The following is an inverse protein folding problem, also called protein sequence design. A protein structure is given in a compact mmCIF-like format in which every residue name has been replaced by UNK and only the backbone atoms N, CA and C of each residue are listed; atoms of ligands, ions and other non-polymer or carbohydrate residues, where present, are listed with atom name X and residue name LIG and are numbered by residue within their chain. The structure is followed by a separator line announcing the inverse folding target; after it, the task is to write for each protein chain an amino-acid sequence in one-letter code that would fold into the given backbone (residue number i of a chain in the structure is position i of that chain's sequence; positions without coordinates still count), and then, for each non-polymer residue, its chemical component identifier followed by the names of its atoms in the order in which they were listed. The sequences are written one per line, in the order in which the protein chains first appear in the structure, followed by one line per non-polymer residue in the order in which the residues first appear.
data_IF_936883045504
#
_entry.id   IF_936883045504
#
_cell.length_a   1.000
_cell.length_b   1.000
_cell.length_c   1.000
_cell.angle_alpha   90.00
_cell.angle_beta   90.00
_cell.angle_gamma   90.00
#
_symmetry.space_group_name_H-M   'P 1'
#
loop_
_entity.id
_entity.type
_entity.pdbx_description
1 polymer ?
#
# COMPACT_ATOMS: atom_id res chain seq x y z
N UNK A 1 -1.63 -13.10 -38.72
CA UNK A 1 -1.64 -14.00 -36.92
C UNK A 1 -3.22 -14.22 -36.99
N UNK A 2 -3.57 -15.65 -36.62
CA UNK A 2 -5.13 -15.66 -36.45
C UNK A 2 -5.92 -14.82 -35.29
N UNK A 3 -7.26 -14.84 -35.12
CA UNK A 3 -7.46 -14.19 -33.49
C UNK A 3 -7.13 -15.60 -32.74
N UNK A 4 -7.63 -16.46 -33.08
CA UNK A 4 -7.64 -17.32 -32.14
C UNK A 4 -6.01 -17.77 -31.66
N UNK A 5 -4.85 -17.44 -32.17
CA UNK A 5 -3.63 -17.42 -31.92
C UNK A 5 -3.40 -16.39 -31.19
N UNK A 6 -4.07 -14.82 -31.17
CA UNK A 6 -3.98 -13.73 -30.26
C UNK A 6 -4.69 -14.01 -28.91
N UNK A 7 -5.92 -14.76 -28.84
CA UNK A 7 -6.20 -15.26 -27.37
C UNK A 7 -5.24 -16.35 -26.80
N UNK A 8 -4.67 -17.30 -27.71
CA UNK A 8 -3.66 -18.10 -26.86
C UNK A 8 -2.64 -17.78 -25.97
N UNK A 9 -2.14 -16.86 -27.19
CA UNK A 9 -1.11 -15.91 -26.65
C UNK A 9 -1.27 -15.10 -24.95
N UNK A 10 -2.30 -14.38 -24.90
CA UNK A 10 -3.63 -13.73 -23.86
C UNK A 10 -3.61 -14.53 -22.64
N UNK A 11 -3.49 -15.53 -22.94
CA UNK A 11 -3.81 -16.87 -22.52
C UNK A 11 -2.99 -17.38 -21.52
N UNK A 12 -1.86 -17.32 -22.10
CA UNK A 12 -0.29 -17.59 -21.56
C UNK A 12 -0.13 -16.44 -20.85
N UNK A 13 -0.01 -15.45 -21.50
CA UNK A 13 0.44 -14.45 -20.37
C UNK A 13 -0.27 -14.16 -19.08
N UNK A 14 -2.06 -14.30 -19.14
CA UNK A 14 -2.88 -14.23 -17.99
C UNK A 14 -2.50 -15.43 -16.54
N UNK A 15 -1.93 -17.12 -17.68
CA UNK A 15 -1.14 -17.65 -16.81
C UNK A 15 -0.14 -17.57 -16.08
N UNK A 16 0.89 -16.74 -16.79
CA UNK A 16 2.00 -15.61 -15.96
C UNK A 16 2.06 -15.24 -15.08
N UNK A 17 0.50 -14.37 -15.24
CA UNK A 17 0.78 -13.48 -14.39
C UNK A 17 -0.01 -14.00 -12.87
N UNK A 18 -1.13 -15.20 -13.15
CA UNK A 18 -1.62 -15.61 -12.29
C UNK A 18 -0.48 -16.24 -11.35
N UNK A 19 0.59 -16.99 -11.87
CA UNK A 19 1.78 -17.74 -11.57
C UNK A 19 2.75 -16.36 -10.76
N UNK A 20 2.61 -15.49 -11.56
CA UNK A 20 3.58 -14.17 -10.32
C UNK A 20 2.88 -14.18 -9.16
N UNK A 21 1.74 -13.37 -8.97
CA UNK A 21 1.15 -13.46 -7.84
C UNK A 21 1.09 -14.33 -6.90
N UNK A 22 0.84 -15.76 -7.50
CA UNK A 22 1.21 -16.60 -6.37
C UNK A 22 2.64 -16.84 -6.24
N UNK A 23 4.03 -16.72 -7.03
CA UNK A 23 4.89 -16.75 -6.80
C UNK A 23 5.27 -15.27 -5.55
N UNK A 24 4.97 -14.44 -5.88
CA UNK A 24 4.71 -13.30 -4.74
C UNK A 24 4.37 -13.47 -3.38
N UNK A 25 3.19 -14.41 -3.44
CA UNK A 25 3.38 -14.61 -1.96
C UNK A 25 3.93 -15.07 -1.10
N UNK A 26 4.81 -15.09 -1.25
CA UNK A 26 6.00 -16.12 -0.25
C UNK A 26 7.42 -15.73 -0.61
N UNK A 27 8.05 -15.10 0.16
CA UNK A 27 10.15 -14.88 0.02
C UNK A 27 10.61 -15.60 -1.10
N UNK A 28 10.76 -16.48 -0.65
CA UNK A 28 11.60 -17.65 -1.27
C UNK A 28 10.63 -17.96 -2.99
N UNK A 29 9.90 -17.68 -3.27
CA UNK A 29 9.35 -18.17 -4.70
C UNK A 29 9.64 -16.56 -5.53
N UNK A 30 9.49 -15.55 -4.28
CA UNK A 30 8.94 -14.04 -5.00
C UNK A 30 10.21 -13.68 -6.43
N UNK A 31 11.26 -14.29 -6.36
CA UNK A 31 12.22 -14.06 -7.80
C UNK A 31 11.83 -15.14 -8.47
N UNK A 32 11.16 -16.07 -9.03
CA UNK A 32 10.88 -16.81 -9.83
C UNK A 32 9.19 -16.28 -9.98
N UNK A 33 8.18 -15.72 -9.24
CA UNK A 33 6.86 -15.27 -9.33
C UNK A 33 7.25 -14.37 -10.08
N UNK A 34 8.45 -12.97 -9.78
CA UNK A 34 8.65 -11.90 -10.54
C UNK A 34 8.91 -12.20 -11.93
N UNK A 35 10.01 -13.52 -12.25
CA UNK A 35 10.15 -13.54 -13.71
C UNK A 35 9.05 -13.85 -14.55
N UNK A 36 7.89 -14.64 -13.78
CA UNK A 36 6.96 -15.18 -14.86
C UNK A 36 5.79 -13.80 -14.84
N UNK A 37 5.88 -12.50 -14.08
CA UNK A 37 5.01 -11.88 -14.21
C UNK A 37 5.75 -10.40 -15.48
N UNK A 38 7.67 -10.49 -15.20
CA UNK A 38 8.06 -9.78 -16.74
C UNK A 38 7.30 -11.17 -18.07
N UNK A 39 7.95 -12.37 -17.92
CA UNK A 39 7.39 -13.02 -19.07
C UNK A 39 5.95 -12.66 -19.88
N UNK A 40 5.35 -12.57 -19.03
CA UNK A 40 3.62 -12.35 -18.81
C UNK A 40 3.56 -10.93 -19.79
N UNK A 41 4.34 -10.33 -19.53
CA UNK A 41 3.89 -8.60 -19.99
C UNK A 41 5.01 -8.41 -21.29
N UNK A 42 6.15 -9.51 -21.61
CA UNK A 42 6.86 -9.35 -22.53
C UNK A 42 5.74 -9.80 -24.08
N UNK A 43 4.66 -10.95 -23.42
CA UNK A 43 4.31 -11.65 -24.05
C UNK A 43 2.97 -10.92 -24.70
N UNK A 44 2.50 -10.53 -23.75
CA UNK A 44 1.33 -9.67 -24.20
C UNK A 44 1.65 -8.01 -24.48
N UNK A 45 2.96 -7.84 -24.50
CA UNK A 45 3.09 -6.02 -25.50
C UNK A 45 3.68 -6.71 -26.56
N UNK A 46 4.03 -7.92 -26.80
CA UNK A 46 4.52 -8.30 -28.79
C UNK A 46 3.41 -8.48 -28.96
N UNK A 47 2.20 -9.56 -28.33
CA UNK A 47 0.99 -9.93 -29.01
C UNK A 47 0.38 -8.61 -29.48
N UNK A 48 0.40 -7.59 -28.58
CA UNK A 48 -0.56 -6.40 -28.74
C UNK A 48 -0.29 -5.41 -30.20
N UNK A 49 1.31 -5.33 -29.70
CA UNK A 49 2.59 -4.79 -31.21
C UNK A 49 1.69 -5.37 -32.09
N UNK A 50 1.75 -6.78 -32.13
CA UNK A 50 1.49 -7.65 -33.23
C UNK A 50 0.39 -7.08 -34.14
N UNK A 51 -0.55 -7.21 -33.00
CA UNK A 51 -1.65 -6.83 -33.17
C UNK A 51 -1.97 -5.52 -34.12
N UNK A 52 -1.56 -4.68 -33.39
CA UNK A 52 -1.86 -3.25 -33.95
C UNK A 52 -1.40 -3.14 -35.40
N UNK A 53 0.01 -3.89 -35.57
CA UNK A 53 0.35 -3.92 -37.21
C UNK A 53 -0.31 -4.48 -38.27
N UNK A 54 -1.63 -5.94 -37.67
CA UNK A 54 -2.09 -6.09 -38.38
C UNK A 54 -3.92 -5.36 -38.85
N UNK A 55 -4.27 -4.47 -38.03
CA UNK A 55 -5.22 -4.11 -37.62
C UNK A 55 -5.25 -2.61 -38.36
N UNK A 56 -3.96 -2.19 -37.78
CA UNK A 56 -3.99 -0.49 -38.23
C UNK A 56 -3.64 -0.23 -39.64
N UNK A 57 -2.99 -1.59 -40.66
CA UNK A 57 -2.40 -1.43 -41.91
C UNK A 57 -1.56 -0.77 -42.34
N UNK A 58 -0.56 0.37 -41.13
CA UNK A 58 0.50 1.21 -41.65
C UNK A 58 1.29 1.19 -39.90
N UNK A 59 2.51 1.71 -40.02
CA UNK A 59 4.10 1.70 -39.62
C UNK A 59 3.27 3.00 -38.54
N UNK A 60 2.81 3.98 -38.60
CA UNK A 60 2.21 5.33 -38.09
C UNK A 60 1.62 4.69 -36.50
N UNK A 61 0.51 3.97 -36.11
CA UNK A 61 0.25 3.84 -34.85
C UNK A 61 1.33 2.96 -33.90
N UNK A 62 2.01 1.72 -34.74
CA UNK A 62 3.24 1.28 -34.00
C UNK A 62 4.54 2.75 -33.36
N UNK A 63 4.59 3.65 -34.34
CA UNK A 63 5.09 4.84 -33.81
C UNK A 63 4.91 5.51 -32.65
N UNK A 64 3.65 6.02 -32.35
CA UNK A 64 2.99 6.04 -31.46
C UNK A 64 3.37 5.36 -30.00
N UNK A 65 3.22 3.79 -30.27
CA UNK A 65 3.15 2.80 -29.48
C UNK A 65 4.56 2.42 -28.79
N UNK A 66 5.77 2.58 -29.65
CA UNK A 66 7.06 2.69 -29.51
C UNK A 66 7.48 4.19 -28.76
N UNK A 67 6.78 5.17 -29.17
CA UNK A 67 7.15 6.41 -28.65
C UNK A 67 6.70 6.08 -26.51
N UNK A 68 5.40 5.67 -26.54
CA UNK A 68 5.12 5.53 -25.22
C UNK A 68 5.63 4.76 -24.72
N UNK A 69 6.16 3.60 -25.30
CA UNK A 69 6.86 2.83 -24.53
C UNK A 69 8.26 3.19 -24.31
N UNK A 70 9.06 4.20 -24.83
CA UNK A 70 10.07 4.87 -24.44
C UNK A 70 10.35 5.68 -23.84
N UNK A 71 9.05 6.83 -23.60
CA UNK A 71 9.20 7.46 -22.51
C UNK A 71 8.15 7.19 -21.24
N UNK A 72 7.12 6.26 -21.39
CA UNK A 72 7.39 5.61 -19.96
C UNK A 72 8.09 4.85 -19.31
N UNK A 73 8.77 3.60 -20.12
CA UNK A 73 9.66 3.04 -19.40
C UNK A 73 11.32 3.78 -19.31
N UNK A 74 11.22 4.50 -19.72
CA UNK A 74 12.61 5.62 -19.55
C UNK A 74 12.20 6.22 -17.96
N UNK A 75 11.36 6.79 -17.85
CA UNK A 75 10.68 7.27 -17.31
C UNK A 75 10.19 6.65 -16.01
N UNK A 76 9.93 5.58 -16.05
CA UNK A 76 9.48 4.36 -15.13
C UNK A 76 10.77 3.83 -14.57
N UNK A 77 11.39 3.61 -15.52
CA UNK A 77 13.30 3.21 -15.11
C UNK A 77 13.97 3.66 -14.15
N UNK A 78 14.22 5.23 -14.38
CA UNK A 78 14.76 6.02 -13.62
C UNK A 78 14.36 6.44 -12.02
N UNK A 79 12.59 5.94 -12.49
CA UNK A 79 12.00 6.56 -10.94
C UNK A 79 12.54 5.02 -10.07
N UNK A 80 12.19 3.86 -10.67
CA UNK A 80 12.01 2.57 -10.06
C UNK A 80 13.68 2.56 -9.05
N UNK A 81 15.12 2.83 -10.25
CA UNK A 81 16.40 2.47 -9.99
C UNK A 81 16.72 3.41 -8.72
N UNK A 82 15.84 4.77 -8.47
CA UNK A 82 16.30 6.47 -8.03
C UNK A 82 15.33 6.19 -6.07
N UNK A 83 14.46 5.55 -6.79
CA UNK A 83 13.54 5.52 -5.23
C UNK A 83 14.45 4.92 -4.29
N UNK A 84 14.07 5.10 -2.99
CA UNK A 84 14.64 4.25 -1.56
C UNK A 84 13.43 3.58 -1.16
N UNK A 85 13.98 2.32 -0.68
CA UNK A 85 12.52 1.28 -0.17
C UNK A 85 11.79 2.40 0.78
N UNK A 86 12.33 2.88 1.67
CA UNK A 86 11.76 3.96 2.34
C UNK A 86 10.90 4.97 1.56
N UNK A 87 10.61 5.60 0.20
CA UNK A 87 9.66 5.69 -0.48
C UNK A 87 8.95 5.07 -1.39
N UNK A 88 9.30 3.93 -1.12
CA UNK A 88 8.05 2.70 -1.75
C UNK A 88 6.52 2.80 -1.89
N UNK A 89 6.34 3.64 -0.50
CA UNK A 89 4.54 3.52 -0.37
C UNK A 89 4.40 5.05 -1.27
N UNK A 90 5.05 6.22 -1.18
CA UNK A 90 4.80 7.31 -2.37
C UNK A 90 4.54 6.61 -3.51
N UNK A 91 6.09 6.00 -3.94
CA UNK A 91 6.44 5.58 -5.61
C UNK A 91 4.68 4.63 -5.76
N UNK A 92 4.06 3.66 -5.27
CA UNK A 92 3.42 2.76 -5.55
C UNK A 92 2.23 3.74 -5.65
N UNK A 93 2.01 4.45 -4.67
CA UNK A 93 0.41 5.72 -4.79
C UNK A 93 1.00 6.26 -6.25
N UNK A 94 1.65 6.39 -6.59
CA UNK A 94 1.99 7.60 -7.78
C UNK A 94 1.95 6.71 -8.77
N UNK A 95 2.06 5.55 -9.12
CA UNK A 95 1.99 4.61 -10.22
C UNK A 95 0.38 4.28 -10.37
N UNK A 96 -0.32 3.96 -9.10
CA UNK A 96 -1.75 3.76 -9.40
C UNK A 96 -2.49 5.36 -9.93
N UNK A 97 -2.07 6.46 -9.63
CA UNK A 97 -2.31 7.29 -10.06
C UNK A 97 -2.42 7.46 -11.88
N UNK A 98 -0.80 7.30 -12.24
CA UNK A 98 -1.00 7.06 -13.93
C UNK A 98 -2.10 6.07 -14.46
N UNK A 99 -2.25 4.60 -13.94
CA UNK A 99 -2.87 3.38 -14.40
C UNK A 99 -3.94 4.37 -14.05
N UNK A 100 -4.85 4.78 -13.01
CA UNK A 100 -6.32 5.63 -13.50
C UNK A 100 -6.20 6.35 -14.37
N UNK A 101 -5.23 7.31 -14.62
CA UNK A 101 -5.35 8.33 -15.64
C UNK A 101 -5.44 7.58 -17.09
N UNK A 102 -4.70 6.64 -17.27
CA UNK A 102 -4.62 5.69 -18.68
C UNK A 102 -6.04 4.88 -18.59
N UNK A 103 -6.73 4.64 -17.31
CA UNK A 103 -7.80 3.56 -17.98
C UNK A 103 -9.32 5.19 -18.41
N UNK A 104 -8.85 6.30 -17.66
CA UNK A 104 -9.96 7.60 -18.81
C UNK A 104 -9.29 7.71 -19.69
N UNK A 105 -7.66 7.82 -20.22
CA UNK A 105 -8.03 8.49 -21.50
C UNK A 105 -8.16 6.92 -22.55
N UNK A 106 -7.94 6.31 -21.81
CA UNK A 106 -8.79 4.65 -22.50
C UNK A 106 -9.82 4.60 -23.01
N UNK A 107 -10.64 4.98 -22.03
CA UNK A 107 -12.31 4.99 -22.20
C UNK A 107 -12.39 5.87 -22.66
N UNK A 108 -11.75 7.30 -22.73
CA UNK A 108 -12.51 8.65 -23.49
C UNK A 108 -12.31 7.97 -25.00
N UNK A 109 -11.07 7.36 -25.64
CA UNK A 109 -10.63 7.40 -26.90
C UNK A 109 -11.85 6.63 -27.22
N UNK A 110 -11.88 5.38 -26.56
CA UNK A 110 -12.85 3.91 -27.03
C UNK A 110 -14.17 4.39 -27.33
N UNK A 111 -14.90 6.03 -26.72
CA UNK A 111 -15.75 6.78 -26.77
C UNK A 111 -15.43 7.30 -28.04
N UNK A 112 -14.83 8.16 -28.48
CA UNK A 112 -14.61 8.92 -29.43
C UNK A 112 -14.53 8.04 -30.78
N UNK A 113 -13.66 6.99 -30.96
CA UNK A 113 -13.32 6.35 -31.95
C UNK A 113 -13.96 4.96 -31.70
N UNK A 114 -15.12 4.62 -31.62
CA UNK A 114 -15.38 3.13 -31.09
C UNK A 114 -15.00 1.82 -32.21
N UNK A 115 -15.00 2.36 -33.36
CA UNK A 115 -15.04 1.38 -34.20
C UNK A 115 -13.23 1.12 -34.81
N UNK A 116 -12.34 1.61 -34.19
CA UNK A 116 -10.63 1.92 -33.62
C UNK A 116 -10.54 0.31 -32.86
N UNK A 117 -11.61 0.39 -31.96
CA UNK A 117 -11.22 -0.74 -31.03
C UNK A 117 -12.48 -2.02 -30.88
N UNK A 118 -12.98 -1.67 -32.07
CA UNK A 118 -13.98 -3.32 -32.48
C UNK A 118 -14.71 -3.19 -31.56
N UNK A 119 -15.55 -2.18 -30.88
CA UNK A 119 -16.48 -1.87 -30.52
C UNK A 119 -17.83 -1.97 -30.92
N UNK A 120 -17.60 -1.19 -31.93
CA UNK A 120 -18.88 -1.27 -32.78
C UNK A 120 -18.40 -0.92 -34.35
N UNK A 121 -19.30 -1.34 -35.19
CA UNK A 121 -18.90 -0.54 -36.84
C UNK A 121 -18.99 1.01 -37.09
N UNK A 122 -18.03 1.42 -38.16
CA UNK A 122 -18.18 2.92 -38.10
C UNK A 122 -19.52 3.32 -38.55
N UNK A 123 -20.01 4.63 -37.62
CA UNK A 123 -21.02 5.00 -37.50
C UNK A 123 -21.78 4.65 -36.83
N UNK A 124 -22.11 3.34 -36.25
CA UNK A 124 -22.62 2.77 -35.60
C UNK A 124 -22.61 2.92 -33.88
N UNK A 125 -23.60 3.49 -33.53
CA UNK A 125 -24.02 3.17 -31.86
C UNK A 125 -23.01 2.57 -31.12
N UNK A 126 -22.39 2.79 -30.10
CA UNK A 126 -21.79 1.50 -28.79
C UNK A 126 -23.10 0.93 -28.09
N UNK A 127 -23.01 -0.54 -28.25
CA UNK A 127 -23.82 -1.55 -27.41
C UNK A 127 -23.89 -0.83 -25.78
N UNK A 128 -25.29 -0.91 -25.61
CA UNK A 128 -25.53 -0.51 -24.57
C UNK A 128 -24.67 -0.91 -23.20
N UNK A 129 -24.25 -2.05 -23.12
CA UNK A 129 -23.36 -3.09 -22.09
C UNK A 129 -21.90 -1.88 -22.29
N UNK A 130 -21.43 -2.20 -22.99
CA UNK A 130 -20.02 -1.35 -23.16
C UNK A 130 -20.10 -0.05 -23.08
N UNK A 131 -21.24 0.80 -23.09
CA UNK A 131 -21.53 2.14 -22.46
C UNK A 131 -21.19 2.46 -20.88
N UNK A 132 -21.72 1.22 -20.64
CA UNK A 132 -22.24 1.17 -19.20
C UNK A 132 -20.37 1.18 -18.41
N UNK A 133 -20.01 -0.02 -19.02
CA UNK A 133 -18.26 -0.50 -18.71
C UNK A 133 -17.23 0.79 -19.47
N UNK A 134 -17.63 1.36 -20.24
CA UNK A 134 -16.69 2.46 -20.16
C UNK A 134 -16.75 3.60 -19.96
N UNK A 135 -18.45 3.92 -19.25
CA UNK A 135 -18.63 4.86 -17.77
C UNK A 135 -17.73 4.96 -16.27
N UNK A 136 -18.47 3.29 -16.39
CA UNK A 136 -17.40 2.71 -15.16
C UNK A 136 -15.94 2.94 -14.80
N UNK A 137 -15.89 2.47 -16.16
CA UNK A 137 -13.86 2.04 -16.40
C UNK A 137 -13.55 3.48 -16.06
N UNK A 138 -14.19 4.48 -16.86
CA UNK A 138 -13.89 5.55 -16.50
C UNK A 138 -13.88 6.43 -15.21
N UNK A 139 -14.60 5.93 -15.05
CA UNK A 139 -15.73 6.93 -13.30
C UNK A 139 -14.03 6.17 -12.14
N UNK A 140 -14.19 4.78 -12.57
CA UNK A 140 -13.41 4.26 -11.10
C UNK A 140 -11.20 4.59 -11.00
N UNK A 141 -11.50 5.00 -12.82
CA UNK A 141 -9.98 5.16 -12.98
C UNK A 141 -9.49 6.90 -12.50
N UNK A 142 -11.08 7.82 -13.14
CA UNK A 142 -11.04 9.71 -12.36
C UNK A 142 -10.60 9.10 -11.02
N UNK A 143 -11.03 8.32 -10.24
CA UNK A 143 -11.77 8.03 -8.72
C UNK A 143 -9.95 7.79 -8.33
N UNK A 144 -9.28 6.92 -8.80
CA UNK A 144 -7.65 5.97 -8.68
C UNK A 144 -6.75 7.56 -8.75
N UNK A 145 -6.74 8.10 -9.75
CA UNK A 145 -6.65 8.94 -10.41
C UNK A 145 -6.02 10.22 -9.23
N UNK A 146 -7.18 10.98 -9.06
CA UNK A 146 -6.91 11.89 -8.13
C UNK A 146 -6.96 11.69 -6.48
N UNK A 147 -7.31 10.45 -6.30
CA UNK A 147 -6.87 9.75 -4.94
C UNK A 147 -5.16 9.64 -4.78
N UNK A 148 -5.36 8.76 -6.56
CA UNK A 148 -3.67 8.49 -5.46
C UNK A 148 -2.67 9.35 -5.29
N UNK A 149 -3.19 10.75 -6.50
CA UNK A 149 -1.77 12.01 -6.17
C UNK A 149 -2.35 12.29 -4.64
N UNK A 150 -3.57 12.63 -3.95
CA UNK A 150 -3.64 12.85 -2.81
C UNK A 150 -3.15 12.10 -1.65
N UNK A 151 -3.19 10.37 -1.88
CA UNK A 151 -2.50 9.82 -1.64
C UNK A 151 -0.64 9.88 -1.17
N UNK A 152 -0.59 10.26 -2.59
CA UNK A 152 0.90 10.73 -2.73
C UNK A 152 1.31 11.38 -2.40
N UNK A 153 0.65 12.98 -1.90
CA UNK A 153 1.12 14.10 -1.28
C UNK A 153 1.38 13.78 0.02
N UNK A 154 0.12 13.02 0.60
CA UNK A 154 0.03 12.96 1.87
C UNK A 154 1.23 12.15 2.61
N UNK A 155 1.76 10.69 1.56
CA UNK A 155 2.91 10.12 2.20
C UNK A 155 4.21 10.78 2.04
N UNK A 156 4.23 11.84 0.77
CA UNK A 156 5.73 12.18 0.98
C UNK A 156 5.69 13.10 1.89
N UNK A 157 5.00 13.47 2.21
CA UNK A 157 5.08 14.74 3.60
C UNK A 157 6.44 16.21 3.14
N UNK A 158 6.40 16.29 2.13
CA UNK A 158 7.14 17.07 1.24
C UNK A 158 6.39 18.45 0.97
N UNK A 159 5.33 18.29 0.94
CA UNK A 159 4.81 19.68 0.53
C UNK A 159 3.58 20.14 1.54
N UNK A 160 3.95 21.62 1.23
CA UNK A 160 3.23 22.51 2.51
C UNK A 160 1.81 22.53 2.10
N UNK A 161 1.20 22.09 0.80
CA UNK A 161 -0.30 22.45 0.72
C UNK A 161 -0.85 21.80 1.15
N UNK A 162 -2.25 22.07 2.15
CA UNK A 162 -2.97 21.62 3.27
C UNK A 162 -3.67 20.40 3.12
N UNK A 163 -3.78 19.81 1.35
CA UNK A 163 -4.42 18.48 0.96
C UNK A 163 -3.81 17.45 1.48
N UNK A 164 -2.41 17.39 0.92
CA UNK A 164 -1.05 16.88 1.10
C UNK A 164 -0.37 16.84 2.53
N UNK A 165 -0.97 17.41 3.14
CA UNK A 165 -0.13 17.20 4.79
C UNK A 165 -0.69 15.21 5.19
N UNK A 166 -0.14 14.87 5.97
CA UNK A 166 -0.29 13.93 6.66
C UNK A 166 -1.79 13.52 7.46
N UNK A 167 -2.02 14.92 8.19
CA UNK A 167 -3.25 15.40 9.21
C UNK A 167 -4.59 15.38 7.88
N UNK A 168 -5.60 14.68 8.51
CA UNK A 168 -6.98 14.31 7.79
C UNK A 168 -7.70 15.84 7.73
N UNK A 169 -8.29 16.28 6.42
CA UNK A 169 -9.43 17.60 6.41
C UNK A 169 -10.55 16.53 6.17
N UNK A 170 -11.02 17.15 7.20
CA UNK A 170 -12.26 16.91 7.92
C UNK A 170 -13.67 18.29 7.44
N UNK A 171 -14.08 18.40 7.02
CA UNK A 171 -15.34 19.40 7.12
C UNK A 171 -16.98 19.12 7.34
N UNK A 172 -17.92 20.11 7.92
CA UNK A 172 -19.53 19.61 8.24
C UNK A 172 -20.29 18.89 6.91
N UNK A 173 -20.76 18.13 6.91
CA UNK A 173 -21.54 17.87 5.69
C UNK A 173 -20.84 17.39 4.47
N UNK A 174 -19.61 16.79 4.81
CA UNK A 174 -18.82 15.96 3.87
C UNK A 174 -19.25 14.84 2.99
N UNK A 175 -20.03 14.25 4.14
CA UNK A 175 -20.55 12.89 3.23
C UNK A 175 -21.93 12.45 2.90
N UNK A 176 -22.49 13.87 2.89
CA UNK A 176 -23.84 14.15 1.91
C UNK A 176 -23.34 14.81 0.60
N UNK A 177 -22.59 15.21 0.82
CA UNK A 177 -21.52 16.13 -0.21
C UNK A 177 -21.00 14.72 -1.25
N UNK A 178 -20.44 14.06 -0.58
CA UNK A 178 -19.81 12.71 -1.20
C UNK A 178 -21.10 11.89 -1.79
N UNK A 179 -22.24 11.61 -1.03
CA UNK A 179 -23.15 10.89 -1.54
C UNK A 179 -23.72 11.22 -2.47
N UNK A 180 -24.18 13.07 -2.56
CA UNK A 180 -24.80 13.61 -3.57
C UNK A 180 -23.84 13.32 -5.00
N UNK A 181 -22.67 13.82 -4.84
CA UNK A 181 -21.92 13.42 -5.73
C UNK A 181 -21.73 12.28 -6.66
N UNK A 182 -22.03 11.11 -5.77
CA UNK A 182 -21.80 9.71 -6.12
C UNK A 182 -23.49 9.23 -6.77
N UNK A 183 -24.60 9.72 -5.99
CA UNK A 183 -25.38 10.03 -7.11
C UNK A 183 -25.86 10.48 -8.49
N UNK A 184 -24.82 11.69 -8.38
CA UNK A 184 -25.51 12.36 -9.59
C UNK A 184 -24.33 11.65 -10.28
N UNK A 185 -22.88 11.21 -10.01
CA UNK A 185 -22.19 9.95 -11.03
C UNK A 185 -23.14 9.40 -12.01
N UNK A 186 -24.06 8.38 -11.00
CA UNK A 186 -24.45 7.63 -11.21
C UNK A 186 -26.06 7.76 -12.24
N UNK A 187 -26.20 9.18 -12.78
CA UNK A 187 -27.07 9.63 -12.98
C UNK A 187 -26.87 10.16 -14.10
N UNK A 188 -25.52 10.32 -14.68
CA UNK A 188 -24.53 10.76 -15.55
C UNK A 188 -24.66 9.68 -16.54
N UNK A 189 -24.14 8.59 -15.84
CA UNK A 189 -23.65 6.88 -16.26
C UNK A 189 -24.64 6.55 -16.89
N UNK A 190 -26.09 6.86 -16.05
CA UNK A 190 -27.13 6.27 -17.06
C UNK A 190 -27.74 7.47 -18.19
N UNK A 191 -27.51 8.45 -18.18
CA UNK A 191 -27.42 9.67 -19.25
C UNK A 191 -26.55 9.33 -20.29
N UNK A 192 -25.66 8.47 -20.27
CA UNK A 192 -24.46 8.72 -21.05
C UNK A 192 -24.76 7.16 -21.94
N UNK A 193 -25.55 5.92 -21.03
CA UNK A 193 -26.19 4.57 -21.37
C UNK A 193 -27.18 5.02 -22.35
N UNK A 194 -27.99 5.87 -22.12
CA UNK A 194 -28.84 6.24 -22.76
C UNK A 194 -28.91 7.12 -24.48
N UNK A 195 -28.19 8.23 -24.21
CA UNK A 195 -27.79 9.37 -25.20
C UNK A 195 -26.23 9.00 -25.52
N UNK A 196 -25.17 8.30 -25.20
CA UNK A 196 -23.82 8.37 -25.51
C UNK A 196 -22.99 9.79 -25.65
N UNK A 197 -23.73 10.93 -25.30
CA UNK A 197 -23.66 12.16 -24.98
C UNK A 197 -22.13 12.61 -24.36
N UNK A 198 -21.45 13.35 -25.47
CA UNK A 198 -19.70 13.34 -24.77
C UNK A 198 -19.66 14.19 -23.30
N UNK A 199 -20.98 15.59 -23.37
CA UNK A 199 -21.24 15.67 -22.05
C UNK A 199 -21.19 14.82 -20.50
N UNK A 200 -21.78 13.99 -20.40
CA UNK A 200 -22.20 13.11 -20.44
C UNK A 200 -21.42 12.22 -19.40
N UNK A 201 -20.28 11.51 -20.92
CA UNK A 201 -18.88 11.20 -20.34
C UNK A 201 -18.07 12.81 -19.74
N UNK A 202 -17.92 13.36 -19.46
CA UNK A 202 -17.35 14.77 -19.23
C UNK A 202 -17.88 14.64 -17.82
N UNK A 203 -18.94 15.24 -17.40
CA UNK A 203 -19.78 15.05 -16.22
C UNK A 203 -19.16 13.85 -15.20
N UNK A 204 -19.49 12.22 -15.80
CA UNK A 204 -19.00 10.79 -15.20
C UNK A 204 -17.36 11.34 -15.00
N UNK A 205 -16.45 11.42 -15.83
CA UNK A 205 -14.80 11.93 -15.44
C UNK A 205 -15.02 12.83 -14.33
N UNK A 206 -15.51 14.34 -14.11
CA UNK A 206 -15.20 15.28 -13.60
C UNK A 206 -15.48 14.78 -12.26
N UNK A 207 -16.98 14.32 -11.83
CA UNK A 207 -17.26 13.79 -10.85
C UNK A 207 -16.40 13.12 -10.15
N UNK A 208 -15.92 12.00 -10.80
CA UNK A 208 -15.38 11.11 -10.30
C UNK A 208 -13.31 11.26 -9.49
N UNK A 209 -12.98 13.17 -10.60
CA UNK A 209 -11.37 13.05 -10.07
C UNK A 209 -12.14 14.40 -8.89
N UNK A 210 -13.05 14.44 -8.39
CA UNK A 210 -14.32 15.62 -7.57
C UNK A 210 -14.21 14.60 -6.10
N UNK A 211 -14.81 13.37 -6.70
CA UNK A 211 -15.05 12.10 -5.34
C UNK A 211 -13.63 11.64 -5.35
N UNK A 212 -12.80 11.30 -5.84
CA UNK A 212 -11.65 10.70 -5.43
C UNK A 212 -10.23 11.37 -4.76
N UNK A 213 -10.85 12.94 -4.71
CA UNK A 213 -10.20 13.68 -3.59
C UNK A 213 -11.06 14.08 -2.50
N UNK A 214 -12.21 13.93 -2.84
CA UNK A 214 -13.31 14.06 -1.22
C UNK A 214 -13.15 12.66 -0.64
N UNK A 215 -12.94 11.57 -0.85
CA UNK A 215 -12.65 10.28 -0.40
C UNK A 215 -11.46 10.40 0.49
N UNK A 216 -10.32 10.58 -0.04
CA UNK A 216 -9.01 10.60 0.45
C UNK A 216 -8.62 11.58 1.43
N UNK A 217 -9.32 12.92 1.16
CA UNK A 217 -8.56 14.22 1.94
C UNK A 217 -9.21 13.77 3.15
N UNK A 218 -10.04 13.37 4.09
CA UNK A 218 -10.46 12.84 5.08
C UNK A 218 -9.76 11.67 5.94
N UNK A 219 -8.69 10.91 5.22
CA UNK A 219 -8.06 9.73 5.74
C UNK A 219 -6.56 10.31 6.66
N UNK A 220 -6.05 10.00 7.21
CA UNK A 220 -4.97 10.08 8.18
C UNK A 220 -3.87 9.60 7.95
N UNK A 221 -2.74 9.09 8.43
CA UNK A 221 -1.42 8.87 7.85
C UNK A 221 -1.76 7.69 8.69
N UNK A 222 -2.27 7.85 9.41
CA UNK A 222 -2.41 5.71 10.16
C UNK A 222 -2.64 4.98 9.14
N UNK A 223 -4.04 5.32 8.26
CA UNK A 223 -4.89 4.54 7.95
C UNK A 223 -4.29 4.73 6.40
N UNK A 224 -3.27 5.44 5.77
CA UNK A 224 -2.87 5.48 4.49
C UNK A 224 -2.30 3.69 3.57
N UNK A 225 -1.72 2.93 4.28
CA UNK A 225 -1.60 1.63 4.07
C UNK A 225 -2.60 0.67 3.23
N UNK A 226 -3.85 0.90 3.92
CA UNK A 226 -5.18 0.61 3.79
C UNK A 226 -6.00 0.87 2.33
N UNK A 227 -5.36 2.68 2.28
CA UNK A 227 -5.94 3.22 1.37
C UNK A 227 -4.95 2.87 0.01
N UNK A 228 -3.97 2.50 0.27
CA UNK A 228 -2.64 2.49 -0.93
C UNK A 228 -3.41 1.33 -1.42
N UNK A 229 -3.67 0.19 -0.62
CA UNK A 229 -4.27 -1.22 -1.07
C UNK A 229 -5.94 -1.21 -1.96
N UNK A 230 -6.28 0.02 -1.33
CA UNK A 230 -7.93 0.01 -1.89
C UNK A 230 -7.39 0.42 -3.33
N UNK A 231 -6.58 1.37 -3.79
CA UNK A 231 -6.28 2.52 -4.39
C UNK A 231 -5.63 1.23 -5.69
N UNK A 232 -5.25 0.70 -5.31
CA UNK A 232 -4.50 -0.74 -5.92
C UNK A 232 -5.68 -1.81 -6.28
N UNK A 233 -6.60 -1.87 -5.60
CA UNK A 233 -7.82 -2.74 -6.47
C UNK A 233 -9.06 -1.87 -7.05
N UNK A 234 -8.90 -0.60 -7.04
CA UNK A 234 -10.01 0.45 -7.68
C UNK A 234 -8.60 0.52 -8.72
N UNK A 235 -8.17 0.60 -9.57
CA UNK A 235 -7.22 0.28 -10.65
C UNK A 235 -7.11 -0.71 -11.37
N UNK A 236 -7.31 -1.99 -10.67
CA UNK A 236 -7.08 -3.20 -11.09
C UNK A 236 -8.60 -3.48 -11.93
N UNK A 237 -9.63 -2.90 -10.81
CA UNK A 237 -11.59 -2.69 -11.23
C UNK A 237 -11.59 -2.05 -12.70
N UNK A 238 -10.69 -0.61 -12.23
CA UNK A 238 -10.66 0.11 -13.97
C UNK A 238 -10.51 -0.72 -15.06
N UNK A 239 -9.28 -1.36 -15.05
CA UNK A 239 -8.54 -2.18 -15.83
C UNK A 239 -9.07 -3.37 -16.32
N UNK A 240 -10.39 -3.89 -15.45
CA UNK A 240 -11.23 -5.11 -15.63
C UNK A 240 -12.50 -4.30 -16.35
N UNK A 241 -12.54 -3.26 -16.23
CA UNK A 241 -14.41 -2.63 -16.71
C UNK A 241 -13.81 -2.57 -18.29
N UNK A 242 -12.40 -1.23 -18.49
CA UNK A 242 -11.75 -1.46 -19.97
C UNK A 242 -12.07 -2.30 -20.89
N UNK A 243 -11.18 -3.73 -19.83
CA UNK A 243 -11.16 -4.66 -20.08
C UNK A 243 -12.17 -5.32 -20.77
N UNK A 244 -13.61 -5.69 -20.27
CA UNK A 244 -14.81 -5.81 -20.69
C UNK A 244 -15.20 -5.04 -22.00
N UNK A 245 -15.02 -3.83 -21.72
CA UNK A 245 -15.41 -3.20 -23.26
C UNK A 245 -14.18 -3.03 -24.09
N UNK A 246 -13.23 -3.60 -24.39
CA UNK A 246 -12.45 -3.81 -25.62
C UNK A 246 -12.15 -5.38 -25.87
N UNK A 247 -13.09 -6.27 -25.17
CA UNK A 247 -13.22 -7.72 -25.32
C UNK A 247 -11.49 -7.65 -25.37
N UNK A 248 -10.92 -7.81 -24.02
CA UNK A 248 -9.15 -7.80 -24.00
C UNK A 248 -9.56 -8.97 -23.01
N UNK A 249 -9.63 -9.91 -22.22
CA UNK A 249 -9.46 -11.33 -21.43
C UNK A 249 -8.34 -10.81 -21.01
N UNK A 250 -7.01 -10.49 -21.15
CA UNK A 250 -5.74 -9.86 -20.21
C UNK A 250 -6.12 -9.35 -19.35
N UNK A 251 -6.93 -8.04 -20.18
CA UNK A 251 -7.13 -7.10 -19.31
C UNK A 251 -7.87 -7.52 -18.12
N UNK A 252 -9.34 -8.33 -18.53
CA UNK A 252 -10.34 -8.60 -17.84
C UNK A 252 -9.76 -9.60 -16.46
N UNK A 253 -8.66 -10.88 -16.66
CA UNK A 253 -8.19 -11.39 -15.84
C UNK A 253 -7.30 -10.70 -15.01
N UNK A 254 -6.26 -9.92 -15.56
CA UNK A 254 -5.05 -9.52 -14.84
C UNK A 254 -5.68 -7.82 -13.48
N UNK A 255 -6.70 -7.72 -14.32
CA UNK A 255 -7.53 -6.68 -13.48
C UNK A 255 -8.34 -7.02 -12.46
N UNK A 256 -9.22 -7.98 -12.53
CA UNK A 256 -10.20 -8.59 -11.65
C UNK A 256 -9.39 -9.60 -10.72
N UNK A 257 -7.93 -9.60 -11.05
CA UNK A 257 -6.93 -10.19 -9.76
C UNK A 257 -6.46 -9.17 -8.86
N UNK A 258 -6.33 -8.38 -9.65
CA UNK A 258 -5.63 -7.28 -8.79
C UNK A 258 -6.57 -6.61 -8.25
N UNK A 259 -7.78 -6.53 -8.61
CA UNK A 259 -8.75 -5.50 -8.04
C UNK A 259 -9.32 -6.54 -6.55
N UNK A 260 -9.45 -7.93 -6.93
CA UNK A 260 -9.47 -8.61 -5.79
C UNK A 260 -8.82 -8.50 -4.84
N UNK A 261 -7.38 -8.87 -5.01
CA UNK A 261 -6.19 -8.97 -3.92
C UNK A 261 -6.07 -8.00 -3.17
N UNK A 262 -6.49 -6.40 -3.66
CA UNK A 262 -6.10 -5.34 -2.86
C UNK A 262 -7.69 -5.29 -2.39
N UNK A 263 -8.58 -5.63 -2.35
CA UNK A 263 -9.85 -5.52 -1.86
C UNK A 263 -9.77 -6.25 -0.36
N UNK A 264 -8.90 -7.52 -0.80
CA UNK A 264 -8.95 -8.67 0.52
C UNK A 264 -7.80 -8.15 1.30
N UNK A 265 -6.75 -7.49 0.52
CA UNK A 265 -6.04 -7.14 1.39
C UNK A 265 -6.12 -5.66 2.35
N UNK A 266 -6.86 -4.70 1.93
CA UNK A 266 -7.57 -3.85 2.36
C UNK A 266 -8.56 -4.31 3.61
N UNK A 267 -9.21 -5.22 3.53
CA UNK A 267 -10.02 -5.53 4.43
C UNK A 267 -9.46 -6.77 5.48
N UNK A 268 -8.47 -7.31 5.15
CA UNK A 268 -7.69 -7.56 6.56
C UNK A 268 -7.04 -6.46 7.38
N UNK A 269 -6.20 -5.72 6.20
CA UNK A 269 -5.38 -4.59 7.42
C UNK A 269 -6.47 -4.15 8.09
N UNK A 270 -7.90 -3.58 7.80
CA UNK A 270 -8.91 -3.28 8.73
C UNK A 270 -9.13 -4.03 9.84
N UNK A 271 -9.17 -5.24 9.65
CA UNK A 271 -9.66 -6.23 10.98
C UNK A 271 -8.02 -6.33 11.66
N UNK A 272 -6.81 -6.31 10.82
CA UNK A 272 -5.51 -6.25 11.88
C UNK A 272 -5.22 -5.08 12.24
N UNK A 273 -6.16 -3.73 11.85
CA UNK A 273 -6.15 -2.59 12.90
C UNK A 273 -7.51 -1.87 13.59
N UNK A 274 -8.49 -3.09 13.71
CA UNK A 274 -9.87 -3.21 14.33
C UNK A 274 -10.40 -2.48 14.07
N UNK A 275 -10.27 -1.81 12.88
CA UNK A 275 -11.25 -0.46 11.72
C UNK A 275 -12.40 -1.06 11.35
N UNK A 276 -13.54 -0.64 10.77
CA UNK A 276 -14.78 -1.17 10.07
C UNK A 276 -14.08 -0.49 8.82
N UNK A 277 -14.07 -1.50 7.42
CA UNK A 277 -13.34 -1.56 6.30
C UNK A 277 -14.30 -0.11 5.12
N UNK A 278 -15.35 -0.38 5.86
CA UNK A 278 -16.46 0.89 5.43
C UNK A 278 -16.29 2.30 5.62
N UNK A 279 -15.63 2.13 7.10
CA UNK A 279 -15.37 3.39 7.97
C UNK A 279 -14.03 4.11 7.19
N UNK A 280 -13.03 3.64 6.92
CA UNK A 280 -12.16 3.68 6.49
C UNK A 280 -12.10 4.04 5.07
N UNK A 281 -12.67 3.17 3.93
CA UNK A 281 -13.20 3.71 2.79
C UNK A 281 -13.76 4.84 2.14
N UNK A 282 -14.82 5.09 3.23
CA UNK A 282 -15.77 6.17 2.83
C UNK A 282 -15.22 7.60 4.00
N UNK A 283 -13.89 7.06 4.56
CA UNK A 283 -13.02 8.46 4.83
C UNK A 283 -13.89 9.45 5.92
N UNK A 284 -14.78 8.69 7.07
CA UNK A 284 -15.43 9.54 7.65
C UNK A 284 -15.25 9.70 9.68
N UNK A 285 -14.30 8.69 9.87
CA UNK A 285 -14.60 8.20 11.15
C UNK A 285 -13.00 8.49 12.10
N UNK A 286 -11.86 8.72 11.48
CA UNK A 286 -11.03 9.04 12.36
C UNK A 286 -10.86 10.09 13.53
N UNK A 287 -12.30 11.13 13.26
CA UNK A 287 -12.50 12.16 13.52
C UNK A 287 -12.43 12.21 15.18
N UNK A 288 -12.90 11.32 15.78
CA UNK A 288 -13.70 11.07 17.10
C UNK A 288 -12.86 10.54 17.94
N UNK A 289 -11.75 9.66 17.44
CA UNK A 289 -10.67 9.38 18.36
C UNK A 289 -9.75 10.36 18.31
N UNK A 290 -9.06 10.75 17.32
CA UNK A 290 -8.03 12.10 17.71
C UNK A 290 -8.76 13.55 18.65
N UNK A 291 -10.12 13.76 18.86
CA UNK A 291 -10.87 14.24 19.34
C UNK A 291 -10.85 14.25 21.08
N UNK A 292 -10.89 12.36 21.32
CA UNK A 292 -10.71 12.10 23.35
C UNK A 292 -9.21 11.53 23.14
N UNK A 293 -8.24 11.83 22.29
CA UNK A 293 -7.00 11.95 22.65
C UNK A 293 -6.36 13.09 23.28
N UNK A 294 -6.82 14.33 23.30
CA UNK A 294 -6.75 15.78 24.26
C UNK A 294 -6.87 15.62 25.68
N UNK A 295 -6.40 14.70 26.18
CA UNK A 295 -6.41 14.28 27.91
C UNK A 295 -4.99 14.77 28.19
N UNK A 296 -5.05 15.50 29.14
CA UNK A 296 -3.62 16.05 29.81
C UNK A 296 -2.75 14.58 29.90
N UNK A 297 -1.34 14.68 29.57
CA UNK A 297 -0.66 13.94 29.47
C UNK A 297 0.08 13.97 30.89
N UNK A 298 -0.48 13.01 31.60
CA UNK A 298 0.53 13.03 33.20
C UNK A 298 1.74 12.89 32.53
N UNK A 299 2.75 13.56 32.82
CA UNK A 299 4.33 13.51 33.14
C UNK A 299 4.29 12.04 33.97
N UNK A 300 4.33 11.09 33.74
CA UNK A 300 5.25 9.87 34.08
C UNK A 300 6.56 9.86 33.86
N UNK A 301 7.57 8.98 34.14
CA UNK A 301 8.47 8.99 34.68
C UNK A 301 8.84 7.30 33.63
N UNK A 302 9.79 7.35 32.70
CA UNK A 302 10.23 6.38 32.39
C UNK A 302 11.78 6.07 32.94
N UNK A 303 12.02 4.87 32.62
CA UNK A 303 13.32 4.55 32.96
C UNK A 303 14.24 4.47 31.67
N UNK A 304 15.05 5.51 31.74
CA UNK A 304 16.50 5.84 30.31
C UNK A 304 17.03 5.13 30.64
N UNK A 305 17.57 4.61 29.61
CA UNK A 305 18.68 3.45 29.57
C UNK A 305 20.01 4.08 28.42
N UNK A 306 21.28 4.16 28.53
CA UNK A 306 22.25 4.38 27.68
C UNK A 306 22.23 2.84 26.45
N UNK A 307 22.89 3.09 25.70
CA UNK A 307 23.44 2.15 24.12
C UNK A 307 24.03 0.83 24.93
N UNK A 308 24.96 1.56 25.67
CA UNK A 308 25.89 0.18 26.71
C UNK A 308 25.18 -0.47 27.39
N UNK A 309 23.83 -0.02 28.11
CA UNK A 309 23.24 -0.92 29.26
C UNK A 309 22.24 -1.57 28.46
N UNK A 310 21.90 -1.22 27.22
CA UNK A 310 21.02 -1.91 26.20
C UNK A 310 21.93 -3.15 25.46
N UNK A 311 23.32 -3.00 25.50
CA UNK A 311 24.49 -3.86 25.10
C UNK A 311 24.35 -4.95 25.64
N UNK A 312 24.42 -4.41 27.01
CA UNK A 312 24.68 -5.01 28.22
C UNK A 312 23.58 -6.19 28.83
N UNK A 313 22.18 -5.76 28.02
CA UNK A 313 21.12 -6.74 28.71
C UNK A 313 20.95 -7.51 27.15
N UNK A 314 21.00 -7.12 26.19
CA UNK A 314 21.21 -8.01 25.01
C UNK A 314 22.41 -8.82 24.83
N UNK A 315 23.96 -8.58 25.10
CA UNK A 315 24.91 -9.48 25.24
C UNK A 315 25.15 -11.17 26.07
N UNK A 316 23.82 -10.43 27.01
CA UNK A 316 23.42 -11.67 28.71
C UNK A 316 21.92 -12.27 28.23
N UNK A 317 21.51 -12.31 27.02
CA UNK A 317 20.29 -12.83 26.71
C UNK A 317 20.49 -14.46 26.10
N UNK A 318 19.79 -15.13 26.19
CA UNK A 318 19.56 -16.32 25.49
C UNK A 318 18.87 -16.34 24.16
N UNK A 319 17.63 -15.81 24.28
CA UNK A 319 16.51 -14.92 23.52
C UNK A 319 16.27 -14.10 23.14
N UNK A 320 16.07 -13.20 22.06
CA UNK A 320 16.00 -11.69 21.57
C UNK A 320 14.94 -11.73 20.35
N UNK A 321 13.82 -11.05 20.39
CA UNK A 321 13.00 -10.41 19.60
C UNK A 321 13.29 -9.11 19.08
N UNK A 322 13.41 -9.07 17.91
CA UNK A 322 13.70 -7.73 16.89
C UNK A 322 12.03 -7.19 16.53
N UNK A 323 11.40 -6.42 17.18
CA UNK A 323 10.64 -5.71 16.86
C UNK A 323 10.62 -4.20 15.77
N UNK A 324 10.29 -4.62 14.50
CA UNK A 324 10.74 -3.49 13.69
C UNK A 324 9.49 -2.98 13.52
N UNK A 325 9.71 -1.26 13.61
CA UNK A 325 8.87 0.08 13.23
C UNK A 325 9.05 0.76 12.55
N UNK A 326 7.84 1.80 12.24
CA UNK A 326 8.31 3.02 11.00
C UNK A 326 9.17 3.95 11.24
N UNK A 327 9.69 3.82 12.70
CA UNK A 327 10.87 4.52 13.14
C UNK A 327 12.07 3.90 12.42
N UNK A 328 12.29 2.79 12.61
CA UNK A 328 13.39 2.04 11.85
C UNK A 328 13.72 2.42 10.24
N UNK A 329 12.53 2.63 9.59
CA UNK A 329 12.63 2.40 8.38
C UNK A 329 12.65 4.27 7.88
N UNK A 330 12.52 4.98 8.94
CA UNK A 330 12.72 6.30 8.90
C UNK A 330 14.33 6.61 9.13
N UNK A 331 14.49 6.08 10.14
CA UNK A 331 16.08 6.29 10.35
C UNK A 331 17.16 5.30 9.31
N UNK A 332 16.49 4.52 8.59
CA UNK A 332 17.43 3.72 7.11
C UNK A 332 18.06 2.59 8.14
N UNK A 333 17.20 2.18 8.87
CA UNK A 333 18.24 1.26 10.36
C UNK A 333 18.39 -0.17 9.79
N UNK A 334 17.58 -0.31 8.37
CA UNK A 334 17.79 -1.73 8.47
C UNK A 334 18.87 -2.63 8.28
N UNK A 335 19.62 -1.88 7.96
CA UNK A 335 21.22 -2.70 7.45
C UNK A 335 21.89 -2.51 9.35
N UNK A 336 22.19 -1.83 10.03
CA UNK A 336 22.19 -2.20 11.10
C UNK A 336 21.81 -3.45 12.54
N UNK A 337 20.57 -2.95 12.19
CA UNK A 337 19.69 -3.91 12.88
C UNK A 337 20.20 -5.76 12.48
N UNK A 338 20.36 -5.80 11.33
CA UNK A 338 21.00 -6.90 10.93
C UNK A 338 22.06 -7.29 11.03
N UNK A 339 23.27 -6.08 11.39
CA UNK A 339 24.48 -5.96 11.75
C UNK A 339 24.46 -6.61 13.25
N UNK A 340 23.76 -5.81 14.18
CA UNK A 340 23.63 -6.43 15.41
C UNK A 340 23.04 -7.91 15.50
N UNK A 341 21.95 -8.19 15.07
CA UNK A 341 21.49 -9.29 14.57
C UNK A 341 22.52 -10.83 14.57
N UNK A 342 23.51 -10.41 13.43
CA UNK A 342 24.56 -11.25 13.39
C UNK A 342 25.49 -11.62 14.01
N UNK A 343 26.27 -10.12 15.05
CA UNK A 343 26.50 -9.93 16.07
C UNK A 343 26.19 -10.69 17.30
N UNK A 344 25.06 -10.91 17.47
CA UNK A 344 23.98 -11.67 19.10
C UNK A 344 24.15 -13.33 18.47
N UNK A 345 24.07 -13.48 17.30
CA UNK A 345 24.03 -14.94 16.50
C UNK A 345 25.24 -15.26 16.79
N UNK A 346 25.91 -14.51 16.36
CA UNK A 346 27.59 -15.23 16.41
C UNK A 346 28.04 -15.32 18.38
N UNK A 347 27.31 -15.24 19.05
CA UNK A 347 27.33 -15.04 20.42
C UNK A 347 26.64 -16.30 20.93
N UNK A 348 25.95 -17.12 19.89
CA UNK A 348 25.10 -18.01 20.31
C UNK A 348 23.63 -17.58 20.75
N UNK A 349 22.95 -16.27 20.98
CA UNK A 349 21.89 -16.44 21.13
C UNK A 349 21.00 -16.17 19.89
N UNK A 350 19.56 -17.05 19.94
CA UNK A 350 18.61 -17.14 19.37
C UNK A 350 17.95 -15.41 18.60
N UNK A 351 17.82 -14.83 17.46
CA UNK A 351 16.96 -13.68 17.14
C UNK A 351 16.56 -14.17 15.99
N UNK A 352 14.98 -13.49 16.71
CA UNK A 352 13.92 -13.71 15.94
C UNK A 352 13.36 -12.07 15.45
N UNK A 353 12.35 -11.76 14.57
CA UNK A 353 11.73 -10.50 14.11
C UNK A 353 10.39 -10.55 14.11
N UNK A 354 9.98 -9.81 14.69
CA UNK A 354 8.66 -10.32 14.72
C UNK A 354 7.78 -9.22 14.04
N UNK A 355 7.12 -9.26 12.52
CA UNK A 355 6.52 -8.18 11.71
C UNK A 355 4.90 -8.07 12.09
N UNK A 356 4.61 -6.57 12.52
CA UNK A 356 3.17 -6.85 12.70
C UNK A 356 2.32 -6.30 11.39
N UNK A 357 1.20 -6.86 10.68
CA UNK A 357 0.79 -6.65 9.07
C UNK A 357 0.83 -4.72 8.63
N UNK A 358 0.58 -4.12 10.02
CA UNK A 358 0.07 -3.41 10.01
C UNK A 358 1.41 -2.13 9.88
N UNK A 359 2.72 -2.52 10.29
CA UNK A 359 3.81 -1.61 10.71
C UNK A 359 4.16 -1.40 9.35
N UNK A 360 4.03 0.16 9.11
CA UNK A 360 4.75 1.00 8.29
C UNK A 360 4.03 1.64 7.75
N UNK A 361 3.78 2.07 6.40
CA UNK A 361 3.27 3.11 5.59
C UNK A 361 2.47 2.18 4.42
N UNK A 362 2.80 0.76 3.93
CA UNK A 362 1.86 -0.06 3.20
C UNK A 362 1.94 -1.12 3.42
N UNK A 363 1.34 -2.24 3.12
CA UNK A 363 1.25 -3.48 3.40
C UNK A 363 3.16 -4.29 3.54
N UNK A 364 3.07 -4.79 4.01
CA UNK A 364 4.61 -5.73 3.55
C UNK A 364 5.94 -4.99 4.39
N UNK A 365 5.46 -3.69 4.62
CA UNK A 365 6.88 -2.60 4.77
C UNK A 365 7.59 -2.86 5.49
N UNK A 366 7.46 -3.22 6.51
CA UNK A 366 8.79 -4.10 7.52
C UNK A 366 9.61 -5.17 6.70
N UNK A 367 8.87 -6.10 6.01
CA UNK A 367 9.29 -7.67 5.43
C UNK A 367 10.35 -6.79 4.08
N UNK A 368 9.88 -5.89 3.07
CA UNK A 368 10.64 -4.68 2.25
C UNK A 368 11.93 -5.00 2.94
N UNK A 369 11.91 -3.74 4.08
CA UNK A 369 13.06 -3.49 4.37
C UNK A 369 14.43 -4.61 5.06
N UNK A 370 13.41 -5.51 5.76
CA UNK A 370 14.16 -6.72 5.84
C UNK A 370 15.31 -7.42 4.67
N UNK A 371 13.86 -7.96 3.90
CA UNK A 371 14.32 -8.36 2.19
C UNK A 371 15.78 -7.22 1.80
N UNK A 372 15.74 -5.55 2.12
CA UNK A 372 16.58 -5.25 1.37
C UNK A 372 17.81 -5.10 2.22
N UNK A 373 17.79 -5.81 3.39
CA UNK A 373 19.26 -5.71 4.60
C UNK A 373 19.68 -7.54 4.27
N UNK A 374 19.17 -8.16 3.41
CA UNK A 374 19.27 -9.77 3.54
C UNK A 374 19.63 -10.83 4.83
N UNK A 375 17.95 -10.18 5.16
CA UNK A 375 17.22 -10.40 6.57
C UNK A 375 17.06 -11.86 6.32
N UNK A 376 17.83 -13.33 6.71
CA UNK A 376 17.07 -14.52 6.76
C UNK A 376 16.23 -14.32 6.99
N UNK A 377 14.82 -15.70 6.17
CA UNK A 377 13.42 -15.56 6.13
C UNK A 377 12.96 -16.22 7.28
N UNK A 378 14.18 -17.05 7.60
CA UNK A 378 13.51 -17.81 8.35
C UNK A 378 13.68 -17.79 9.95
N UNK A 379 14.57 -16.25 9.89
CA UNK A 379 14.18 -15.25 11.16
C UNK A 379 13.17 -14.83 11.19
N UNK A 380 12.37 -14.19 10.18
CA UNK A 380 10.89 -13.54 10.45
C UNK A 380 10.14 -13.93 10.42
N UNK A 381 8.81 -13.43 11.61
CA UNK A 381 7.99 -14.28 12.12
C UNK A 381 6.99 -13.55 11.48
N UNK A 382 5.29 -13.71 11.70
CA UNK A 382 4.42 -12.47 11.47
C UNK A 382 4.28 -12.90 12.68
N UNK A 383 3.23 -11.99 13.02
CA UNK A 383 2.08 -11.67 14.67
C UNK A 383 1.87 -12.69 15.35
N UNK A 384 0.81 -13.46 14.28
CA UNK A 384 0.47 -15.13 14.92
C UNK A 384 1.09 -15.92 15.13
N UNK A 385 2.21 -16.07 14.82
CA UNK A 385 3.22 -16.96 14.97
C UNK A 385 4.24 -16.92 16.21
N UNK A 386 4.79 -15.40 16.04
CA UNK A 386 5.41 -15.21 17.24
C UNK A 386 4.84 -14.74 18.97
N UNK A 387 3.06 -14.40 18.67
CA UNK A 387 3.58 -13.79 19.84
C UNK A 387 2.76 -14.74 20.96
N UNK A 388 2.78 -16.52 20.86
CA UNK A 388 2.83 -16.98 21.51
C UNK A 388 3.90 -17.62 22.42
N UNK A 389 5.28 -16.86 21.75
CA UNK A 389 6.51 -17.18 22.02
C UNK A 389 6.83 -15.66 22.95
N UNK A 390 6.23 -15.00 23.12
CA UNK A 390 6.94 -13.45 24.09
C UNK A 390 7.12 -13.89 25.19
N UNK A 391 6.47 -14.67 25.86
CA UNK A 391 6.31 -15.04 27.39
C UNK A 391 8.31 -15.54 27.69
N UNK A 392 8.41 -16.60 27.03
CA UNK A 392 9.82 -17.05 26.94
C UNK A 392 10.62 -16.34 26.65
N UNK A 393 10.73 -15.26 25.92
CA UNK A 393 11.83 -14.31 25.64
C UNK A 393 12.12 -13.39 26.55
N UNK A 394 13.82 -13.69 26.52
CA UNK A 394 14.47 -12.69 27.58
C UNK A 394 14.27 -11.17 27.26
N UNK A 395 14.51 -11.08 25.71
CA UNK A 395 15.04 -9.70 25.52
C UNK A 395 14.17 -9.42 24.38
N UNK A 396 13.06 -8.47 23.83
CA UNK A 396 12.39 -7.73 23.01
C UNK A 396 12.55 -6.42 22.62
N UNK A 397 13.33 -6.23 21.69
CA UNK A 397 13.75 -4.92 21.01
C UNK A 397 13.29 -4.15 20.36
N UNK A 398 12.82 -2.96 20.89
CA UNK A 398 11.29 -2.64 20.06
C UNK A 398 11.76 -1.03 19.43
N UNK A 399 12.01 -1.34 17.69
CA UNK A 399 12.73 0.10 17.36
C UNK A 399 12.20 0.96 16.25
N UNK A 400 11.62 1.74 16.82
CA UNK A 400 10.72 3.05 16.10
C UNK A 400 8.84 2.05 15.89
N UNK A 401 8.79 1.42 16.77
CA UNK A 401 7.23 1.08 16.35
C UNK A 401 6.91 1.66 18.15
N UNK A 402 5.21 1.89 17.87
CA UNK A 402 4.46 2.14 18.67
C UNK A 402 3.28 1.58 19.09
N UNK A 403 1.82 2.04 18.32
CA UNK A 403 0.50 1.35 18.30
C UNK A 403 0.59 -0.31 18.50
N UNK A 404 1.38 -0.55 17.83
CA UNK A 404 1.53 -2.24 17.36
C UNK A 404 1.96 -2.94 18.71
N UNK A 405 2.80 -2.40 19.53
CA UNK A 405 3.03 -3.02 20.98
C UNK A 405 2.16 -2.63 22.10
N UNK A 406 1.23 -1.40 21.79
CA UNK A 406 0.59 -0.72 22.75
C UNK A 406 -0.01 -1.78 23.81
N UNK A 407 0.00 -2.48 24.87
CA UNK A 407 -0.84 -3.03 25.40
C UNK A 407 -2.56 -2.52 26.03
N UNK A 408 -2.72 -0.83 25.88
CA UNK A 408 -3.68 -0.52 26.17
C UNK A 408 -4.84 -0.91 24.72
N UNK A 409 -4.56 -1.54 24.03
CA UNK A 409 -5.23 -2.30 23.06
C UNK A 409 -5.84 -3.30 23.27
N UNK A 410 -5.55 -4.38 24.93
CA UNK A 410 -6.56 -4.82 25.35
C UNK A 410 -7.63 -4.42 26.07
N UNK A 411 -7.42 -3.12 26.89
CA UNK A 411 -8.26 -2.56 27.88
C UNK A 411 -9.64 -2.15 27.30
N UNK A 412 -11.05 -2.51 27.38
CA UNK A 412 -12.00 -2.50 27.07
C UNK A 412 -11.84 -0.62 27.34
N UNK A 413 -12.88 0.27 26.24
CA UNK A 413 -13.37 1.47 26.47
C UNK A 413 -11.91 1.94 25.80
N UNK A 414 -10.31 1.45 25.53
CA UNK A 414 -9.50 1.95 24.90
C UNK A 414 -10.09 2.61 23.36
N UNK A 415 -9.56 3.68 22.37
CA UNK A 415 -9.68 3.60 21.38
C UNK A 415 -8.88 3.15 20.22
N UNK A 416 -8.18 1.99 20.87
CA UNK A 416 -7.37 1.49 19.80
C UNK A 416 -7.90 -0.34 20.43
N UNK A 417 -8.77 -0.31 21.34
CA UNK A 417 -9.25 -1.62 21.99
C UNK A 417 -9.67 -2.84 20.99
N UNK A 418 -9.51 -3.77 21.48
CA UNK A 418 -9.36 -5.29 20.43
C UNK A 418 -8.45 -4.84 19.18
N UNK A 419 -7.60 -3.84 18.73
CA UNK A 419 -6.49 -4.21 17.96
C UNK A 419 -5.60 -5.06 18.28
N UNK A 420 -5.56 -6.24 17.04
CA UNK A 420 -4.11 -7.38 17.50
C UNK A 420 -3.11 -6.65 17.97
N UNK A 421 -1.81 -6.71 18.77
CA UNK A 421 -0.63 -6.20 18.83
C UNK A 421 0.71 -7.29 18.49
N UNK A 422 1.41 -6.88 18.82
CA UNK A 422 2.70 -8.18 19.15
C UNK A 422 3.17 -7.53 20.79
N UNK A 423 2.97 -8.97 21.37
CA UNK A 423 2.87 -9.02 22.90
C UNK A 423 3.93 -9.00 23.48
N UNK A 424 5.03 -7.63 22.87
CA UNK A 424 6.11 -7.35 23.92
C UNK A 424 6.39 -7.14 25.18
N UNK A 425 5.34 -6.84 25.80
CA UNK A 425 5.05 -6.89 27.29
C UNK A 425 4.91 -7.82 27.49
N UNK A 426 5.19 -9.08 27.21
CA UNK A 426 5.19 -10.32 27.74
C UNK A 426 6.86 -10.57 28.00
N UNK A 427 7.83 -10.58 27.35
CA UNK A 427 9.05 -10.67 27.80
C UNK A 427 9.72 -10.25 28.40
N UNK A 428 10.72 -10.87 29.23
CA UNK A 428 11.06 -10.85 30.39
C UNK A 428 11.56 -9.05 30.64
N UNK A 429 12.51 -8.77 29.85
CA UNK A 429 12.83 -7.38 29.37
C UNK A 429 12.86 -6.66 28.00
N UNK A 430 12.33 -5.11 28.03
CA UNK A 430 11.88 -4.87 26.80
C UNK A 430 12.51 -3.48 26.63
N UNK A 431 13.28 -3.15 25.47
CA UNK A 431 14.10 -2.39 25.39
C UNK A 431 13.58 -1.25 24.22
N UNK A 432 13.49 -0.59 24.20
CA UNK A 432 12.17 0.48 23.67
C UNK A 432 13.31 1.69 22.72
N UNK A 433 13.24 1.71 21.74
CA UNK A 433 14.02 3.11 20.83
C UNK A 433 13.35 3.85 20.08
N UNK A 434 12.96 4.80 20.82
CA UNK A 434 12.25 6.09 20.11
C UNK A 434 13.09 7.42 20.40
N UNK A 435 12.91 8.37 18.88
CA UNK A 435 13.67 9.79 19.17
C UNK A 435 12.50 10.53 20.22
N UNK A 436 11.36 10.10 20.78
CA UNK A 436 10.84 11.31 21.97
C UNK A 436 9.73 10.34 22.04
N UNK A 437 9.26 10.88 23.23
CA UNK A 437 7.72 10.22 23.91
C UNK A 437 6.63 10.77 23.60
N UNK A 438 6.85 11.37 21.97
CA UNK A 438 6.03 11.85 20.97
C UNK A 438 5.08 10.55 20.86
N UNK A 439 3.41 10.42 20.78
CA UNK A 439 2.06 9.71 20.61
C UNK A 439 2.66 9.13 19.13
N UNK A 440 1.88 7.80 19.19
CA UNK A 440 2.24 7.42 17.61
C UNK A 440 0.52 7.53 16.77
N UNK A 441 0.31 7.15 15.74
CA UNK A 441 -0.81 7.17 15.22
C UNK A 441 -2.19 7.48 15.24
N UNK A 442 -2.47 6.45 16.62
CA UNK A 442 -3.23 6.51 17.47
C UNK A 442 -4.00 7.64 18.42
N UNK A 443 -2.95 8.94 18.41
CA UNK A 443 -2.40 9.59 19.13
C UNK A 443 -2.65 9.27 20.90
N UNK A 444 -2.20 7.89 20.55
CA UNK A 444 -2.19 7.44 22.47
C UNK A 444 -1.14 7.69 23.46
N UNK A 445 -1.11 7.85 24.43
CA UNK A 445 0.34 7.41 25.13
C UNK A 445 0.22 5.48 25.43
N UNK A 446 1.43 5.31 25.43
CA UNK A 446 2.25 3.54 25.43
C UNK A 446 2.32 3.10 26.65
N UNK A 447 1.32 2.24 27.36
CA UNK A 447 1.79 1.70 28.99
C UNK A 447 2.74 0.93 28.75
N UNK A 448 3.36 0.03 27.40
CA UNK A 448 4.23 -0.61 27.27
C UNK A 448 5.95 0.26 27.93
N UNK A 449 6.02 1.46 27.72
CA UNK A 449 7.06 2.81 28.10
C UNK A 449 7.17 2.65 29.73
N UNK A 450 6.18 2.71 30.45
CA UNK A 450 6.23 2.85 31.32
C UNK A 450 6.54 1.48 32.41
N UNK A 451 5.81 0.50 32.01
CA UNK A 451 6.55 -1.02 32.19
C UNK A 451 7.99 -0.62 33.63
N UNK A 452 7.79 -1.31 34.40
CA UNK A 452 8.55 -2.13 35.26
C UNK A 452 10.24 -2.40 34.88
N UNK A 453 10.19 -3.22 34.15
CA UNK A 453 10.86 -3.61 32.73
C UNK A 453 11.34 -3.40 31.94
N UNK A 454 10.84 -2.11 31.00
CA UNK A 454 11.11 -1.42 29.89
C UNK A 454 12.15 -0.48 30.43
N UNK A 455 13.10 -0.30 29.18
CA UNK A 455 13.91 0.60 29.19
C UNK A 455 13.83 1.14 27.95
N UNK A 456 13.92 2.64 27.77
CA UNK A 456 13.94 3.22 27.03
C UNK A 456 15.24 4.18 26.44
N UNK A 457 15.29 3.93 25.29
CA UNK A 457 16.59 4.59 24.77
C UNK A 457 16.29 5.50 23.97
N UNK A 458 16.93 6.34 23.87
CA UNK A 458 15.96 7.74 23.42
C UNK A 458 17.92 8.26 22.16
N UNK A 459 17.17 8.32 20.89
CA UNK A 459 17.90 8.88 19.77
C UNK A 459 17.30 8.21 18.16
N UNK A 460 17.69 8.70 17.12
CA UNK A 460 17.84 7.90 16.04
C UNK A 460 18.03 6.84 16.08
N UNK A 461 17.26 5.50 15.08
CA UNK A 461 17.23 4.08 15.51
C UNK A 461 18.55 3.68 14.82
N UNK A 462 19.09 3.94 14.22
CA UNK A 462 20.08 3.72 12.89
C UNK A 462 21.28 4.33 14.01
N UNK A 463 21.69 5.09 14.42
CA UNK A 463 22.58 5.55 15.43
C UNK A 463 22.56 5.12 16.53
N UNK A 464 21.27 4.64 17.36
CA UNK A 464 21.31 3.81 18.52
C UNK A 464 21.98 2.35 18.27
N UNK A 465 21.62 1.90 17.16
CA UNK A 465 21.69 0.65 17.21
C UNK A 465 23.16 0.48 16.84
N UNK A 466 23.84 1.06 15.68
CA UNK A 466 25.23 1.14 15.96
C UNK A 466 26.06 0.94 16.70
N UNK A 467 25.63 2.21 17.85
CA UNK A 467 25.96 2.69 18.90
C UNK A 467 26.01 0.72 19.99
N UNK A 468 24.95 0.45 20.02
CA UNK A 468 24.67 -0.79 20.64
C UNK A 468 25.60 -1.72 20.25
N UNK A 469 25.35 -1.88 18.57
CA UNK A 469 26.34 -3.11 18.14
C UNK A 469 27.66 -2.95 18.53
N UNK A 470 28.56 -1.70 18.71
CA UNK A 470 30.02 -1.46 19.01
C UNK A 470 30.32 -1.97 20.71
N UNK A 471 28.99 -1.78 21.16
CA UNK A 471 28.85 -2.02 22.67
C UNK A 471 28.50 -3.25 23.08
N UNK A 472 28.77 -4.49 22.15
CA UNK A 472 28.03 -5.49 22.05
C UNK A 472 29.85 -6.11 22.61
N UNK A 473 30.86 -6.83 23.48
CA UNK A 473 31.81 -7.42 23.28
C UNK A 473 31.73 -8.57 22.75
#
# INVERSE_FOLDING_TARGET
MSMNFVTILYLIASVCFIQALKGLSHPTTSIRGNRFGMAGMVIATLTTAALIIKLAGGALGLGWVILGLLMGGTAGTIMAKRVEMTKMPELVAFMHSMIGLAAVFIAVAAVAEPWAFGISAKGQPIPGGNRIELALGAFIGAITFTGSVIAFGKLSGKYKFRLFQGKPVVFAGQHWLNLALGVLSLIFVLAFWRSQGAFSMTMVIALGFALGVLLIIPIGGADMPVVVSMLNSYSGWAAAGIGFSLNNSMLIIAGSLVGSSGAILSYIMCKAMNRSFFNVILGGFGGDAAAAAGGEQEQRSVKSGSADDAAFVLGNADSVVIVPGYGLAVARAQHAVKELAAKLTEKGIDVKYAIHPVAGRMPGHMNVLLAEAEVPYDQVFEMEDINGEFGQVDVAIVLGANDVVNPVALQKGSPIYGMPILEAYKAKTVIVNKRSMAAGYAGLDNELFYMDKTMMVFGDAKKVVEDITKAIE
#
